data_IF_732940624701
#
_entry.id   IF_732940624701
#
_cell.length_a   1.000
_cell.length_b   1.000
_cell.length_c   1.000
_cell.angle_alpha   90.00
_cell.angle_beta   90.00
_cell.angle_gamma   90.00
#
_symmetry.space_group_name_H-M   'P 1'
#
loop_
_entity.id
_entity.type
_entity.pdbx_description
1 polymer ?
#
# COMPACT_ATOMS: atom_id res chain seq x y z
N UNK A 1 7.93 -16.59 8.51
CA UNK A 1 7.10 -15.81 8.26
C UNK A 1 5.83 -15.73 8.92
N UNK A 2 4.95 -14.50 8.83
CA UNK A 2 3.82 -14.45 10.09
C UNK A 2 3.13 -15.47 9.09
N UNK A 3 1.96 -15.79 9.79
CA UNK A 3 1.14 -16.38 9.31
C UNK A 3 -0.08 -15.32 8.28
N UNK A 4 -0.01 -15.70 6.81
CA UNK A 4 -1.28 -14.95 5.66
C UNK A 4 -2.55 -14.49 6.38
N UNK A 5 -2.91 -15.71 7.42
CA UNK A 5 -3.89 -15.82 7.72
C UNK A 5 -4.47 -15.45 8.77
N UNK A 6 -3.23 -14.91 9.39
CA UNK A 6 -3.56 -13.60 10.71
C UNK A 6 -3.49 -12.59 10.39
N UNK A 7 -2.32 -12.43 9.55
CA UNK A 7 -1.10 -11.31 9.21
C UNK A 7 -1.87 -10.86 7.59
N UNK A 8 -2.84 -10.56 7.37
CA UNK A 8 -3.00 -10.83 5.94
C UNK A 8 -2.48 -8.93 4.91
N UNK A 9 -1.81 -8.97 3.67
CA UNK A 9 -1.87 -8.02 3.51
C UNK A 9 -3.12 -7.23 3.21
N UNK A 10 -3.04 -5.80 3.19
CA UNK A 10 -4.10 -5.12 2.69
C UNK A 10 -4.82 -5.50 1.42
N UNK A 11 -4.02 -5.81 0.33
CA UNK A 11 -4.36 -6.05 -1.25
C UNK A 11 -5.10 -7.46 -1.13
N UNK A 12 -4.06 -8.55 -0.03
CA UNK A 12 -4.81 -9.67 -0.27
C UNK A 12 -6.47 -9.18 0.72
N UNK A 13 -6.95 -8.95 1.72
CA UNK A 13 -7.42 -8.95 2.32
C UNK A 13 -8.91 -7.87 1.49
N UNK A 14 -8.72 -6.96 1.12
CA UNK A 14 -9.52 -6.19 0.31
C UNK A 14 -9.85 -6.49 -1.66
N UNK A 15 -9.09 -7.03 -2.32
CA UNK A 15 -8.75 -7.79 -3.29
C UNK A 15 -9.71 -9.22 -3.30
N UNK A 16 -9.70 -10.07 -2.48
CA UNK A 16 -9.52 -11.74 -2.64
C UNK A 16 -10.45 -11.66 -1.37
N UNK A 17 -11.96 -11.82 -1.76
CA UNK A 17 -13.22 -11.85 -1.34
C UNK A 17 -13.51 -13.23 -0.84
N UNK A 18 -12.86 -14.51 -1.84
CA UNK A 18 -13.12 -16.02 -1.57
C UNK A 18 -12.01 -16.44 -0.37
N UNK A 19 -11.23 -15.75 -0.57
CA UNK A 19 -9.79 -16.06 0.78
C UNK A 19 -10.23 -15.43 2.03
N UNK A 20 -11.14 -14.13 1.94
CA UNK A 20 -11.15 -13.51 3.32
C UNK A 20 -12.61 -14.31 3.96
N UNK A 21 -13.43 -15.09 2.95
CA UNK A 21 -14.76 -15.92 3.49
C UNK A 21 -13.88 -16.98 4.13
N UNK A 22 -12.85 -17.44 3.56
CA UNK A 22 -12.41 -19.15 4.09
C UNK A 22 -11.64 -18.96 5.15
N UNK A 23 -10.44 -17.54 5.32
CA UNK A 23 -10.08 -17.17 6.59
C UNK A 23 -10.73 -16.58 7.56
N UNK A 24 -12.19 -16.07 7.13
CA UNK A 24 -12.47 -15.30 8.17
C UNK A 24 -12.64 -15.56 10.31
N UNK A 25 -12.49 -14.99 10.94
CA UNK A 25 -12.24 -14.98 12.41
C UNK A 25 -10.57 -15.51 12.55
N UNK A 26 -9.56 -15.47 11.62
CA UNK A 26 -8.20 -15.92 11.66
C UNK A 26 -7.43 -14.42 11.44
N UNK A 27 -8.11 -13.27 10.66
CA UNK A 27 -7.65 -12.77 10.76
C UNK A 27 -7.04 -11.08 12.47
N UNK A 28 -6.37 -11.07 12.78
CA UNK A 28 -5.61 -10.68 13.90
C UNK A 28 -5.64 -8.95 13.51
N UNK A 29 -4.72 -8.52 12.41
CA UNK A 29 -4.09 -7.01 11.90
C UNK A 29 -3.84 -7.47 10.80
N UNK A 30 -4.53 -6.12 9.57
CA UNK A 30 -4.11 -6.63 8.39
C UNK A 30 -2.85 -5.03 7.97
N UNK A 31 -2.27 -5.82 7.35
CA UNK A 31 -0.74 -5.04 7.28
C UNK A 31 -2.04 -3.06 6.40
N UNK A 32 -1.68 -1.80 7.02
CA UNK A 32 -1.95 -0.92 6.09
C UNK A 32 -0.83 -0.41 5.02
N UNK A 33 -0.51 -0.88 4.41
CA UNK A 33 0.37 -0.85 3.45
C UNK A 33 -0.95 -0.77 1.50
N UNK A 34 -1.89 -0.97 1.88
CA UNK A 34 -3.11 -0.80 0.90
C UNK A 34 -3.37 0.48 0.80
N UNK A 35 -2.97 1.24 0.16
CA UNK A 35 -3.60 2.30 -0.67
C UNK A 35 -4.85 2.19 -1.40
N UNK A 36 -6.34 2.19 -0.85
CA UNK A 36 -7.16 2.36 -2.07
C UNK A 36 -7.00 3.79 -3.13
N UNK A 37 -7.52 3.49 -3.97
CA UNK A 37 -6.91 4.62 -5.25
C UNK A 37 -5.50 4.94 -5.56
N UNK A 38 -4.29 3.86 -5.19
CA UNK A 38 -3.12 4.28 -5.62
C UNK A 38 -3.00 4.57 -7.20
N UNK A 39 -3.74 4.10 -7.40
CA UNK A 39 -3.13 4.77 -9.17
C UNK A 39 -3.99 6.28 -9.47
N UNK A 40 -5.11 6.28 -8.78
CA UNK A 40 -5.77 7.59 -8.83
C UNK A 40 -4.79 8.30 -8.18
N UNK A 41 -4.35 8.27 -6.96
CA UNK A 41 -3.11 9.12 -6.10
C UNK A 41 -1.95 9.27 -7.03
N UNK A 42 -1.23 8.34 -7.64
CA UNK A 42 -0.31 8.59 -8.60
C UNK A 42 -0.52 9.14 -9.73
N UNK A 43 -1.77 9.29 -10.48
CA UNK A 43 -2.55 10.22 -11.69
C UNK A 43 -2.14 11.25 -11.20
N UNK A 44 -3.14 11.78 -9.74
CA UNK A 44 -3.35 13.14 -9.30
C UNK A 44 -2.08 13.84 -8.40
N UNK A 45 -1.26 13.14 -8.39
CA UNK A 45 0.41 13.44 -7.78
C UNK A 45 0.56 13.97 -9.52
N UNK A 46 0.81 13.29 -10.46
CA UNK A 46 1.49 13.54 -11.88
C UNK A 46 0.65 14.97 -12.41
N UNK A 47 -0.27 14.74 -12.43
CA UNK A 47 -1.39 16.01 -13.23
C UNK A 47 -0.93 16.92 -12.33
N UNK A 48 -1.19 17.00 -11.22
CA UNK A 48 -1.01 18.17 -10.43
C UNK A 48 0.30 18.70 -9.65
N UNK A 49 1.38 18.20 -10.78
CA UNK A 49 3.48 18.26 -10.36
C UNK A 49 3.25 18.14 -8.43
N UNK A 50 2.41 17.62 -7.65
CA UNK A 50 2.95 17.26 -6.76
C UNK A 50 3.53 15.84 -6.28
N UNK A 51 3.95 15.37 -7.23
CA UNK A 51 5.31 14.19 -7.06
C UNK A 51 6.27 15.11 -7.24
N UNK A 52 6.90 15.80 -5.78
CA UNK A 52 8.30 16.27 -5.58
C UNK A 52 9.05 15.29 -6.27
N UNK A 53 10.15 15.72 -7.20
CA UNK A 53 11.39 16.02 -6.83
C UNK A 53 12.09 16.17 -8.42
N UNK A 54 12.95 16.98 -7.93
CA UNK A 54 14.15 16.85 -8.79
C UNK A 54 15.71 17.83 -8.29
N UNK A 55 14.76 19.24 -8.53
CA UNK A 55 16.35 20.35 -8.00
C UNK A 55 17.01 19.87 -6.02
N UNK A 56 16.06 19.09 -5.20
CA UNK A 56 16.51 19.31 -3.79
C UNK A 56 16.26 17.94 -3.84
N UNK A 57 16.42 16.67 -4.75
CA UNK A 57 16.44 15.77 -4.12
C UNK A 57 17.47 15.35 -3.41
N UNK A 58 18.49 15.46 -3.32
CA UNK A 58 19.66 15.28 -2.84
C UNK A 58 19.76 15.48 -1.19
N UNK A 59 18.58 16.47 -0.82
CA UNK A 59 18.63 16.95 0.47
C UNK A 59 17.23 15.82 0.83
N UNK A 60 16.82 14.78 0.66
CA UNK A 60 15.66 14.03 0.89
C UNK A 60 16.50 12.72 1.45
N UNK A 61 16.46 12.10 2.48
CA UNK A 61 17.04 11.05 2.86
C UNK A 61 17.11 9.96 1.80
N UNK A 62 15.91 10.00 1.12
CA UNK A 62 15.71 8.84 -0.45
C UNK A 62 16.37 9.42 -1.74
N UNK A 63 16.63 10.94 -1.56
CA UNK A 63 17.07 11.13 -3.03
C UNK A 63 19.15 10.66 -3.03
N UNK A 64 19.44 10.36 -1.67
CA UNK A 64 20.73 9.91 -1.49
C UNK A 64 20.86 8.33 -1.83
N UNK A 65 19.75 7.71 -2.41
CA UNK A 65 20.41 5.91 -2.63
C UNK A 65 20.51 6.12 -3.81
#
# INVERSE_FOLDING_TARGET
MLSQAAFPTGGLYFKNKTWVKETKGKHAIIHNNYIVGFEKKIKRFRDFNLWLVDDHASESPLGKL
#
